data_IF_421611091968
#
_entry.id   IF_421611091968
#
_cell.length_a   1.000
_cell.length_b   1.000
_cell.length_c   1.000
_cell.angle_alpha   90.00
_cell.angle_beta   90.00
_cell.angle_gamma   90.00
#
_symmetry.space_group_name_H-M   'P 1'
#
loop_
_entity.id
_entity.type
_entity.pdbx_description
1 polymer ?
#
# COMPACT_ATOMS: atom_id res chain seq x y z
N UNK A 1 -16.91 13.61 27.52
CA UNK A 1 -18.26 13.56 26.40
C UNK A 1 -17.56 13.93 24.98
N UNK A 2 -17.24 12.91 24.69
CA UNK A 2 -16.63 12.77 23.15
C UNK A 2 -17.98 13.19 22.21
N UNK A 3 -17.61 13.94 21.48
CA UNK A 3 -18.25 14.80 20.22
C UNK A 3 -18.34 13.62 19.27
N UNK A 4 -19.30 12.40 19.42
CA UNK A 4 -19.57 11.50 17.67
C UNK A 4 -19.90 12.09 16.99
N UNK A 5 -19.24 13.01 16.01
CA UNK A 5 -20.19 13.49 14.74
C UNK A 5 -19.92 12.68 13.98
N UNK A 6 -20.86 11.56 13.46
CA UNK A 6 -21.01 10.76 12.05
C UNK A 6 -21.27 12.35 11.33
N UNK A 7 -20.56 12.15 9.91
CA UNK A 7 -20.82 12.81 9.24
C UNK A 7 -22.00 12.99 8.83
N UNK A 8 -22.54 14.05 9.12
CA UNK A 8 -24.34 14.54 9.08
C UNK A 8 -23.89 15.61 7.86
N UNK A 9 -24.03 15.70 6.61
CA UNK A 9 -24.10 16.90 5.64
C UNK A 9 -24.91 17.89 5.79
N UNK A 10 -24.66 18.87 4.89
CA UNK A 10 -25.20 20.45 5.62
C UNK A 10 -26.78 20.00 5.46
N UNK A 11 -27.86 19.02 4.59
CA UNK A 11 -28.79 18.63 4.20
C UNK A 11 -29.14 17.95 5.56
N UNK A 12 -28.71 17.62 6.59
CA UNK A 12 -28.96 16.38 7.73
C UNK A 12 -29.20 15.73 7.76
N UNK A 13 -28.83 15.11 6.66
CA UNK A 13 -28.55 13.18 6.45
C UNK A 13 -27.29 12.48 6.86
N UNK A 14 -27.51 11.80 7.31
CA UNK A 14 -26.73 10.71 8.12
C UNK A 14 -25.19 10.40 6.47
N UNK A 15 -24.18 11.07 6.71
CA UNK A 15 -23.64 10.86 5.39
C UNK A 15 -22.71 8.76 5.51
N UNK A 16 -23.37 8.39 4.40
CA UNK A 16 -23.13 6.92 4.04
C UNK A 16 -21.31 6.40 4.55
N UNK A 17 -21.89 5.80 5.24
CA UNK A 17 -20.44 5.44 6.00
C UNK A 17 -19.36 4.87 4.72
N UNK A 18 -18.15 5.23 5.27
CA UNK A 18 -17.21 4.98 3.95
C UNK A 18 -16.37 3.77 4.45
N UNK A 19 -16.74 2.85 2.96
CA UNK A 19 -16.46 1.68 2.90
C UNK A 19 -15.34 0.99 2.53
N UNK A 20 -14.32 0.77 3.42
CA UNK A 20 -13.09 0.34 3.30
C UNK A 20 -12.28 -0.92 2.91
N UNK A 21 -11.72 -1.33 1.98
CA UNK A 21 -11.38 -2.68 1.94
C UNK A 21 -9.49 -2.69 2.10
N UNK A 22 -9.35 -3.57 3.23
CA UNK A 22 -7.81 -3.10 3.90
C UNK A 22 -6.82 -4.43 2.82
N UNK A 23 -6.00 -3.88 2.06
CA UNK A 23 -5.08 -4.80 1.53
C UNK A 23 -3.34 -4.46 1.98
N UNK A 24 -2.95 -5.39 1.99
CA UNK A 24 -1.46 -5.48 2.18
C UNK A 24 -0.47 -5.70 0.77
N UNK A 25 0.59 -4.84 1.02
CA UNK A 25 1.27 -5.24 -0.12
C UNK A 25 2.73 -5.08 0.96
N UNK A 26 3.42 -6.37 0.37
CA UNK A 26 4.69 -6.93 0.41
C UNK A 26 4.61 -7.66 2.01
N UNK A 27 4.35 -8.53 2.15
CA UNK A 27 4.49 -9.01 3.50
C UNK A 27 5.88 -9.58 4.01
N UNK A 28 6.93 -9.84 2.57
CA UNK A 28 8.08 -9.53 2.92
C UNK A 28 9.57 -8.75 2.98
N UNK A 29 8.75 -7.31 3.03
CA UNK A 29 9.38 -6.14 2.91
C UNK A 29 10.46 -5.98 0.78
N UNK A 30 11.02 -5.68 0.70
CA UNK A 30 11.34 -5.73 -0.43
C UNK A 30 13.15 -6.07 0.01
N UNK A 31 13.39 -6.79 -1.30
CA UNK A 31 14.60 -7.47 -1.58
C UNK A 31 15.93 -6.32 -1.41
N UNK A 32 16.42 -6.50 -0.28
CA UNK A 32 17.76 -4.92 -0.29
C UNK A 32 17.53 -4.69 1.09
N UNK A 33 15.82 -4.40 1.60
CA UNK A 33 15.53 -4.25 2.68
C UNK A 33 15.22 -5.29 3.59
N UNK A 34 16.09 -5.27 4.77
CA UNK A 34 15.72 -6.43 6.03
C UNK A 34 15.04 -5.84 7.37
N UNK A 35 14.30 -6.99 7.87
CA UNK A 35 13.68 -7.05 9.10
C UNK A 35 14.93 -6.48 10.08
N UNK A 36 14.64 -5.64 11.45
CA UNK A 36 15.10 -5.53 12.25
C UNK A 36 14.94 -6.76 13.06
N UNK A 37 15.88 -6.65 14.21
CA UNK A 37 16.05 -7.81 15.24
C UNK A 37 14.12 -7.91 15.81
N UNK A 38 13.80 -9.35 15.94
CA UNK A 38 12.55 -9.59 16.52
C UNK A 38 11.47 -9.21 15.52
N UNK A 39 11.75 -9.14 14.45
CA UNK A 39 10.76 -8.97 13.72
C UNK A 39 11.79 -10.02 11.96
N UNK A 40 9.61 -10.61 11.55
CA UNK A 40 10.73 -11.60 10.43
C UNK A 40 8.37 -11.15 9.56
N UNK A 41 8.60 -12.00 8.52
CA UNK A 41 6.91 -12.15 7.93
C UNK A 41 6.52 -12.61 8.80
N UNK A 42 6.86 -13.36 9.62
CA UNK A 42 5.67 -14.06 10.27
C UNK A 42 4.91 -13.81 11.83
N UNK A 43 6.09 -13.13 11.85
CA UNK A 43 5.51 -12.00 13.19
C UNK A 43 4.74 -11.23 12.87
N UNK A 44 4.95 -10.12 11.73
CA UNK A 44 4.35 -9.11 11.20
C UNK A 44 3.12 -9.39 10.43
N UNK A 45 3.13 -10.52 10.08
CA UNK A 45 1.58 -11.11 9.89
C UNK A 45 0.48 -11.55 10.71
N UNK A 46 1.33 -12.00 11.17
CA UNK A 46 0.52 -12.48 12.46
C UNK A 46 0.29 -11.52 13.39
N UNK A 47 0.66 -10.72 13.54
CA UNK A 47 0.33 -9.21 14.53
C UNK A 47 -0.54 -8.80 13.72
N UNK A 48 -0.45 -8.48 12.20
CA UNK A 48 -1.81 -7.68 11.36
C UNK A 48 -2.65 -8.49 11.90
N UNK A 49 -3.00 -9.81 11.29
CA UNK A 49 -3.82 -10.93 11.61
C UNK A 49 -4.74 -10.88 13.37
N UNK A 50 -3.88 -10.45 14.19
CA UNK A 50 -4.65 -10.30 15.46
C UNK A 50 -5.67 -9.11 15.26
N UNK A 51 -5.08 -8.01 14.59
CA UNK A 51 -5.60 -6.54 14.45
C UNK A 51 -6.70 -6.49 13.41
N UNK A 52 -6.27 -7.48 12.49
CA UNK A 52 -7.93 -7.58 11.32
C UNK A 52 -8.93 -8.46 12.29
N UNK A 53 -8.22 -9.14 13.25
CA UNK A 53 -10.03 -10.29 13.95
C UNK A 53 -10.38 -8.95 15.21
N UNK A 54 -9.78 -8.08 15.73
CA UNK A 54 -9.53 -7.32 16.72
C UNK A 54 -11.16 -6.28 16.01
N UNK A 55 -10.70 -5.59 15.03
CA UNK A 55 -11.45 -4.74 14.53
C UNK A 55 -12.43 -5.81 13.80
N UNK A 56 -12.06 -6.70 12.99
CA UNK A 56 -13.22 -7.47 11.95
C UNK A 56 -12.80 -7.04 10.72
N UNK A 57 -11.60 -6.80 10.37
CA UNK A 57 -11.49 -6.40 8.99
C UNK A 57 -11.79 -8.04 8.43
N UNK A 58 -12.55 -7.85 7.37
CA UNK A 58 -13.10 -9.18 6.50
C UNK A 58 -11.52 -9.79 5.72
N UNK A 59 -11.46 -10.80 5.03
CA UNK A 59 -10.18 -11.41 4.42
C UNK A 59 -9.25 -10.21 3.72
N UNK A 60 -8.22 -10.32 3.71
CA UNK A 60 -7.50 -9.69 3.21
C UNK A 60 -6.28 -10.02 2.12
N UNK A 61 -6.08 -9.68 1.03
CA UNK A 61 -5.19 -9.59 0.31
C UNK A 61 -3.55 -9.36 0.12
N UNK A 62 -3.07 -10.46 0.37
CA UNK A 62 -1.25 -9.93 0.57
C UNK A 62 -0.48 -9.80 -0.78
N UNK A 63 -0.74 -9.11 -1.70
CA UNK A 63 0.00 -8.80 -2.79
C UNK A 63 1.07 -8.81 -2.38
N UNK A 64 1.95 -9.77 -3.41
CA UNK A 64 3.48 -10.02 -2.93
C UNK A 64 4.36 -10.50 -3.63
N UNK A 65 5.63 -9.12 -3.68
CA UNK A 65 6.52 -9.50 -4.40
C UNK A 65 7.29 -10.68 -3.54
N UNK A 66 8.12 -11.53 -4.69
CA UNK A 66 8.76 -12.36 -4.07
C UNK A 66 10.47 -12.62 -4.74
N UNK A 67 11.10 -11.15 -4.88
CA UNK A 67 12.44 -11.29 -4.67
C UNK A 67 13.13 -11.50 -3.89
N UNK A 68 12.43 -10.74 -2.31
CA UNK A 68 13.02 -11.70 -1.55
C UNK A 68 13.07 -13.26 -1.29
N UNK A 69 12.35 -13.58 -1.44
CA UNK A 69 12.49 -15.15 -1.42
C UNK A 69 13.70 -15.80 -2.18
N UNK A 70 14.53 -15.49 -2.95
CA UNK A 70 16.30 -15.81 -3.49
C UNK A 70 16.80 -15.95 -2.64
N UNK A 71 16.69 -14.98 -1.44
CA UNK A 71 17.68 -15.00 -0.27
C UNK A 71 16.69 -15.13 0.76
N UNK A 72 16.21 -16.12 1.16
CA UNK A 72 15.13 -16.61 2.42
C UNK A 72 13.71 -17.26 2.10
N UNK A 73 14.41 -18.00 1.12
CA UNK A 73 13.08 -19.37 0.80
C UNK A 73 11.93 -20.00 1.92
N UNK A 74 12.60 -19.93 3.21
CA UNK A 74 11.76 -20.02 4.12
C UNK A 74 10.57 -19.38 4.01
N UNK A 75 10.57 -17.83 4.15
CA UNK A 75 9.67 -16.95 4.26
C UNK A 75 7.99 -17.08 3.78
N UNK A 76 7.86 -18.07 2.68
CA UNK A 76 7.17 -18.40 1.68
C UNK A 76 6.23 -19.32 2.88
N UNK A 77 6.36 -19.81 4.27
CA UNK A 77 6.16 -20.69 5.46
C UNK A 77 4.93 -19.39 5.96
N UNK A 78 5.15 -17.74 5.83
CA UNK A 78 4.56 -17.20 6.64
C UNK A 78 3.02 -16.93 5.40
N UNK A 79 2.91 -17.02 4.14
CA UNK A 79 1.69 -17.22 3.37
C UNK A 79 0.71 -18.43 3.66
N UNK A 80 1.10 -19.31 4.29
CA UNK A 80 0.68 -20.65 4.56
C UNK A 80 0.03 -19.90 5.98
N UNK A 81 0.46 -19.80 6.97
CA UNK A 81 0.02 -18.93 8.26
C UNK A 81 -1.37 -17.81 7.48
N UNK A 82 -0.62 -17.08 7.04
CA UNK A 82 -2.16 -16.11 6.46
C UNK A 82 -3.06 -17.16 6.01
N UNK A 83 -3.22 -17.90 4.96
CA UNK A 83 -3.93 -17.93 4.52
C UNK A 83 -4.60 -18.71 5.13
N UNK A 84 -4.09 -19.89 6.07
CA UNK A 84 -4.70 -20.53 7.06
C UNK A 84 -5.88 -19.55 8.45
N UNK A 85 -5.28 -18.31 8.80
CA UNK A 85 -6.15 -17.28 8.99
C UNK A 85 -7.47 -16.46 8.34
N UNK A 86 -7.55 -17.61 6.91
CA UNK A 86 -8.67 -17.15 5.89
C UNK A 86 -8.55 -15.84 5.34
N UNK A 87 -7.61 -15.47 4.97
CA UNK A 87 -6.84 -14.15 4.53
C UNK A 87 -6.50 -14.64 2.96
N UNK A 88 -6.02 -14.02 1.83
CA UNK A 88 -5.66 -14.73 0.36
C UNK A 88 -4.43 -13.55 0.20
N UNK A 89 -3.81 -14.64 -0.76
CA UNK A 89 -2.42 -13.89 -1.59
C UNK A 89 -2.87 -13.67 -3.03
N UNK A 90 -1.94 -12.21 -3.63
CA UNK A 90 -2.44 -11.64 -4.66
C UNK A 90 -1.34 -11.49 -5.57
N UNK A 91 -1.11 -11.52 -6.71
CA UNK A 91 0.29 -11.24 -7.03
C UNK A 91 0.88 -9.87 -7.36
N UNK A 92 1.73 -9.37 -7.13
CA UNK A 92 3.01 -8.29 -6.84
C UNK A 92 3.92 -8.14 -7.99
N UNK A 93 3.98 -8.93 -9.09
CA UNK A 93 5.30 -8.67 -9.64
C UNK A 93 6.58 -9.72 -8.98
N UNK A 94 7.82 -10.06 -9.88
CA UNK A 94 8.62 -10.63 -8.57
C UNK A 94 9.69 -9.94 -7.79
N UNK A 95 9.99 -8.63 -8.73
CA UNK A 95 11.25 -7.84 -8.39
C UNK A 95 10.59 -6.33 -7.72
N UNK A 96 9.49 -6.28 -7.58
CA UNK A 96 8.63 -5.09 -7.21
C UNK A 96 9.18 -4.19 -7.92
N UNK A 97 9.33 -4.11 -9.57
CA UNK A 97 9.92 -3.16 -9.98
C UNK A 97 8.56 -2.48 -10.55
N UNK A 98 8.91 -0.81 -11.11
CA UNK A 98 7.74 -0.43 -11.45
C UNK A 98 7.80 -0.31 -12.93
N UNK A 99 6.32 -0.70 -13.99
CA UNK A 99 6.77 -0.71 -14.90
C UNK A 99 6.73 0.61 -16.01
N UNK A 100 6.75 1.52 -15.44
CA UNK A 100 7.43 3.10 -16.07
C UNK A 100 9.00 2.48 -15.97
N UNK A 101 9.67 1.72 -15.52
CA UNK A 101 11.37 1.98 -15.33
C UNK A 101 11.98 0.87 -16.32
N UNK A 102 10.76 -0.21 -17.06
CA UNK A 102 11.46 -0.90 -17.88
C UNK A 102 10.45 -1.47 -19.21
N UNK A 103 10.47 -2.41 -20.22
CA UNK A 103 9.35 -2.77 -21.32
C UNK A 103 8.81 -3.82 -20.78
N UNK A 104 7.55 -3.23 -21.26
CA UNK A 104 5.97 -4.27 -21.15
C UNK A 104 6.57 -5.97 -21.06
N UNK A 105 7.41 -6.67 -22.41
CA UNK A 105 8.26 -7.74 -21.90
C UNK A 105 8.98 -7.99 -21.00
N UNK A 106 9.53 -7.19 -20.75
CA UNK A 106 10.69 -7.55 -19.02
C UNK A 106 9.63 -7.68 -17.99
N UNK A 107 8.85 -6.99 -18.25
CA UNK A 107 7.86 -6.49 -16.95
C UNK A 107 6.85 -8.08 -16.92
N UNK A 108 6.45 -8.51 -17.93
CA UNK A 108 5.85 -9.42 -18.08
C UNK A 108 6.45 -10.90 -17.89
N UNK A 109 7.67 -10.73 -18.17
CA UNK A 109 8.35 -12.07 -17.56
C UNK A 109 8.85 -11.71 -16.02
N UNK A 110 8.84 -10.79 -15.24
CA UNK A 110 8.85 -10.63 -14.08
C UNK A 110 7.66 -10.77 -13.04
N UNK A 111 6.15 -10.56 -13.44
CA UNK A 111 5.40 -11.20 -13.36
C UNK A 111 4.68 -12.51 -13.97
N UNK A 112 5.42 -12.85 -14.73
CA UNK A 112 4.94 -14.53 -14.43
C UNK A 112 6.04 -15.25 -13.66
N UNK A 113 7.41 -15.20 -13.72
CA UNK A 113 8.01 -15.76 -12.57
C UNK A 113 7.12 -15.62 -10.99
N UNK A 114 6.78 -14.43 -10.88
CA UNK A 114 6.06 -14.24 -9.21
C UNK A 114 4.72 -14.91 -9.84
N UNK A 115 3.86 -14.85 -10.74
CA UNK A 115 2.83 -15.86 -10.56
C UNK A 115 2.93 -17.25 -10.55
N UNK A 116 4.66 -17.78 -11.08
CA UNK A 116 4.96 -19.51 -10.85
C UNK A 116 5.17 -19.58 -9.38
N UNK A 117 5.59 -18.56 -8.83
CA UNK A 117 6.12 -19.40 -7.36
C UNK A 117 4.69 -18.97 -6.68
N UNK A 118 3.86 -18.00 -6.80
CA UNK A 118 2.67 -17.45 -5.87
C UNK A 118 1.76 -18.85 -6.26
N UNK A 119 1.39 -19.61 -7.10
CA UNK A 119 0.65 -20.10 -7.65
C UNK A 119 -0.18 -21.36 -6.35
N UNK A 120 0.64 -22.06 -5.77
CA UNK A 120 -0.02 -22.75 -4.57
C UNK A 120 -0.58 -21.81 -3.25
N UNK A 121 -0.72 -20.48 -3.62
CA UNK A 121 -1.78 -19.52 -2.94
C UNK A 121 -2.87 -18.98 -3.76
N UNK A 122 -2.34 -18.52 -4.68
CA UNK A 122 -3.28 -17.87 -5.89
C UNK A 122 -4.31 -18.65 -6.35
N UNK A 123 -4.41 -20.27 -6.39
CA UNK A 123 -5.20 -21.39 -6.46
C UNK A 123 -6.14 -21.13 -5.90
N UNK A 124 -5.99 -20.66 -4.83
CA UNK A 124 -6.96 -21.01 -3.38
C UNK A 124 -8.23 -19.62 -3.22
N UNK A 125 -7.03 -18.15 -3.36
CA UNK A 125 -7.96 -17.44 -3.52
C UNK A 125 -9.36 -17.25 -4.43
N UNK A 126 -10.54 -16.89 -4.16
CA UNK A 126 -11.57 -16.38 -4.36
C UNK A 126 -11.59 -15.67 -6.20
N UNK A 127 -10.38 -14.56 -5.85
CA UNK A 127 -10.21 -13.62 -6.88
C UNK A 127 -8.69 -13.96 -7.15
N UNK A 128 -8.21 -14.20 -8.14
CA UNK A 128 -6.94 -14.00 -8.64
C UNK A 128 -6.15 -12.45 -9.01
N UNK A 129 -6.39 -11.63 -7.52
CA UNK A 129 -6.21 -10.42 -8.14
C UNK A 129 -4.47 -9.84 -8.50
N UNK A 130 -4.25 -9.09 -8.65
CA UNK A 130 -2.62 -8.50 -9.51
C UNK A 130 -2.49 -6.70 -8.87
N UNK A 131 -1.38 -6.40 -8.33
CA UNK A 131 -1.31 -5.18 -8.65
C UNK A 131 0.09 -4.47 -8.91
N UNK A 132 0.26 -3.52 -9.68
CA UNK A 132 1.21 -2.84 -9.98
C UNK A 132 2.27 -2.29 -8.93
N UNK A 133 3.54 -2.69 -8.53
CA UNK A 133 4.18 -2.07 -7.91
C UNK A 133 4.40 -0.12 -8.30
N UNK A 134 4.33 0.18 -6.85
CA UNK A 134 3.91 1.87 -6.97
C UNK A 134 2.75 2.06 -7.70
N UNK A 135 1.91 1.67 -7.80
CA UNK A 135 0.38 1.55 -8.58
C UNK A 135 1.08 2.47 -9.78
N UNK A 136 1.68 1.98 -10.82
CA UNK A 136 2.44 2.77 -11.68
C UNK A 136 2.19 1.51 -12.76
N UNK A 137 1.17 1.41 -13.65
CA UNK A 137 0.50 1.25 -14.62
C UNK A 137 0.98 0.97 -15.93
N UNK A 138 2.48 2.52 -16.62
CA UNK A 138 3.18 2.33 -17.28
C UNK A 138 2.83 3.73 -17.86
N UNK A 139 3.81 4.33 -18.37
CA UNK A 139 4.36 5.53 -18.77
C UNK A 139 3.45 5.96 -20.38
N UNK A 140 3.41 4.91 -20.73
CA UNK A 140 2.88 4.96 -22.08
C UNK A 140 1.49 3.94 -22.22
N UNK A 141 0.49 4.23 -22.81
CA UNK A 141 -0.53 3.56 -23.30
C UNK A 141 -0.40 1.90 -23.72
N UNK A 142 0.65 1.99 -24.83
CA UNK A 142 1.04 0.70 -25.49
C UNK A 142 1.50 0.10 -24.35
N UNK A 143 2.48 0.25 -23.35
CA UNK A 143 2.84 -0.51 -22.18
C UNK A 143 1.38 -0.99 -21.00
N UNK A 144 0.55 -0.05 -21.08
CA UNK A 144 -0.54 -0.31 -20.35
C UNK A 144 -1.19 -1.77 -20.60
N UNK A 145 -1.47 -0.87 -21.93
CA UNK A 145 -2.62 -2.21 -23.09
C UNK A 145 -2.12 -3.81 -23.16
N UNK A 146 -0.15 -3.69 -23.40
CA UNK A 146 0.39 -4.62 -23.40
C UNK A 146 0.14 -5.73 -22.20
N UNK A 147 0.36 -5.11 -20.77
CA UNK A 147 0.31 -5.66 -19.31
C UNK A 147 -0.83 -6.45 -19.25
N UNK A 148 -2.51 -4.95 -19.56
CA UNK A 148 -3.48 -5.43 -19.26
C UNK A 148 -4.08 -6.63 -20.24
N UNK A 149 -3.61 -6.44 -21.40
CA UNK A 149 -3.94 -7.75 -22.06
C UNK A 149 -3.42 -9.21 -21.86
N UNK A 150 -2.03 -9.36 -21.43
CA UNK A 150 -1.01 -10.08 -20.37
C UNK A 150 -2.11 -10.50 -19.22
N UNK A 151 -2.57 -9.57 -18.29
CA UNK A 151 -3.58 -9.84 -16.98
C UNK A 151 -4.68 -10.79 -17.22
N UNK A 152 -5.19 -10.58 -18.28
CA UNK A 152 -6.21 -10.89 -19.01
C UNK A 152 -6.13 -12.45 -18.94
N UNK A 153 -5.22 -12.63 -20.31
CA UNK A 153 -5.01 -14.04 -20.40
C UNK A 153 -4.08 -14.88 -19.63
N UNK A 154 -4.06 -14.00 -18.33
CA UNK A 154 -3.23 -15.13 -17.07
C UNK A 154 -4.43 -15.25 -16.28
N UNK A 155 -5.24 -14.93 -16.74
CA UNK A 155 -6.69 -14.86 -15.39
C UNK A 155 -6.83 -13.83 -14.17
N UNK A 156 -6.11 -12.51 -14.46
CA UNK A 156 -5.86 -11.82 -13.45
C UNK A 156 -6.45 -10.49 -13.53
N UNK A 157 -6.92 -10.15 -11.79
CA UNK A 157 -7.75 -8.98 -12.28
C UNK A 157 -6.91 -7.92 -11.63
N UNK A 158 -6.31 -6.66 -12.28
CA UNK A 158 -6.03 -5.77 -11.42
C UNK A 158 -6.64 -5.10 -10.38
N UNK A 159 -6.04 -5.14 -9.09
CA UNK A 159 -6.98 -4.30 -8.26
C UNK A 159 -6.11 -2.67 -7.68
N UNK A 160 -6.70 -1.49 -8.13
CA UNK A 160 -5.90 -0.25 -7.47
C UNK A 160 -5.59 -0.23 -6.06
N UNK A 161 -5.06 1.14 -6.05
CA UNK A 161 -5.06 1.25 -4.19
C UNK A 161 -6.19 2.50 -4.69
N UNK A 162 -6.76 3.04 -3.40
CA UNK A 162 -8.04 4.09 -3.82
C UNK A 162 -7.78 4.68 -2.45
N UNK A 163 -7.16 4.45 -1.28
CA UNK A 163 -6.53 4.73 0.01
C UNK A 163 -5.45 4.83 0.09
N UNK A 164 -4.48 5.99 0.53
CA UNK A 164 -3.05 5.43 0.83
C UNK A 164 -2.69 6.71 1.91
N UNK A 165 -1.67 6.21 2.55
CA UNK A 165 -1.48 7.24 3.57
C UNK A 165 0.19 7.74 3.74
N UNK A 166 0.72 7.21 2.48
CA UNK A 166 2.68 7.28 3.25
C UNK A 166 2.85 6.21 4.17
N UNK A 167 2.71 5.67 4.69
CA UNK A 167 2.86 4.51 5.68
C UNK A 167 4.14 3.90 6.00
N UNK A 168 5.06 3.55 4.56
CA UNK A 168 6.05 3.57 4.50
C UNK A 168 7.32 4.63 5.02
N UNK A 169 6.73 5.71 4.58
CA UNK A 169 7.51 7.00 5.07
C UNK A 169 7.88 6.89 6.74
N UNK A 170 6.81 6.50 7.24
CA UNK A 170 7.28 6.19 8.98
C UNK A 170 8.00 4.92 9.69
N UNK A 171 8.39 3.77 8.59
CA UNK A 171 9.19 3.04 8.66
C UNK A 171 10.66 3.19 9.53
N UNK A 172 11.45 4.21 8.70
CA UNK A 172 12.47 4.58 9.39
C UNK A 172 12.83 5.50 10.65
N UNK A 173 11.82 6.48 10.72
CA UNK A 173 11.52 6.69 12.18
C UNK A 173 11.71 5.81 13.09
N UNK A 174 10.49 4.98 12.65
CA UNK A 174 10.53 3.80 13.77
C UNK A 174 11.23 3.04 13.73
N UNK A 175 12.44 2.51 12.86
CA UNK A 175 13.16 1.64 13.68
C UNK A 175 14.41 2.36 13.90
N UNK A 176 14.60 3.81 14.02
CA UNK A 176 15.27 4.39 14.78
C UNK A 176 15.10 4.38 15.89
N UNK A 177 13.45 4.12 16.58
CA UNK A 177 13.09 3.91 17.73
C UNK A 177 13.78 3.09 18.37
N UNK A 178 13.27 1.73 17.55
CA UNK A 178 13.70 0.63 18.20
C UNK A 178 15.46 0.32 18.32
N UNK A 179 15.84 1.16 17.33
CA UNK A 179 18.05 1.26 17.90
C UNK A 179 17.89 2.01 18.87
N UNK A 180 17.18 3.42 19.03
CA UNK A 180 17.70 3.70 20.44
C UNK A 180 17.12 3.62 21.60
N UNK A 181 15.79 2.78 21.35
CA UNK A 181 15.12 2.48 22.52
C UNK A 181 14.21 3.89 23.45
N UNK A 182 13.75 4.27 22.19
CA UNK A 182 13.07 5.46 23.02
C UNK A 182 11.45 5.42 22.60
N UNK A 183 10.88 4.79 23.77
CA UNK A 183 9.73 4.67 23.25
C UNK A 183 8.76 5.70 23.89
N UNK A 184 8.99 6.67 23.98
CA UNK A 184 8.50 8.41 24.34
C UNK A 184 8.30 8.85 22.34
N UNK A 185 9.57 8.27 21.91
CA UNK A 185 9.37 8.84 20.24
C UNK A 185 8.79 7.96 19.32
N UNK A 186 8.61 6.38 19.81
CA UNK A 186 7.84 5.19 19.39
C UNK A 186 6.73 5.37 19.39
N UNK A 187 6.37 6.02 20.76
CA UNK A 187 4.88 6.30 20.83
C UNK A 187 4.23 7.25 20.00
N UNK A 188 4.98 8.31 19.86
CA UNK A 188 4.89 9.65 19.20
C UNK A 188 4.63 9.49 17.84
N UNK A 189 5.43 8.63 17.27
CA UNK A 189 5.40 8.08 15.53
C UNK A 189 4.35 6.95 15.30
N UNK A 190 3.79 5.86 16.11
CA UNK A 190 2.86 5.27 16.17
C UNK A 190 1.36 6.09 16.27
N UNK A 191 1.56 6.73 16.90
CA UNK A 191 0.06 8.13 16.85
C UNK A 191 -0.09 8.73 15.72
N UNK A 192 1.43 9.49 14.95
CA UNK A 192 1.00 10.06 13.90
C UNK A 192 1.08 9.07 12.45
N UNK A 193 0.87 7.90 12.38
CA UNK A 193 0.79 7.06 11.63
C UNK A 193 -1.16 6.57 12.01
N UNK A 194 -1.31 6.93 13.17
CA UNK A 194 -2.66 6.46 12.83
C UNK A 194 -3.33 7.75 12.11
N UNK A 195 -2.96 9.40 13.27
CA UNK A 195 -3.68 10.09 12.81
C UNK A 195 -3.60 10.67 10.91
N UNK A 196 -2.42 10.19 10.86
CA UNK A 196 -2.37 10.45 9.29
C UNK A 196 -3.36 9.86 8.22
N UNK A 197 -3.47 8.39 8.63
CA UNK A 197 -4.47 7.61 8.29
C UNK A 197 -5.76 7.88 7.80
N UNK A 198 -6.06 8.22 9.01
CA UNK A 198 -7.63 9.05 9.08
C UNK A 198 -7.70 10.48 8.11
N UNK A 199 -6.86 11.35 8.02
CA UNK A 199 -6.67 12.79 7.64
C UNK A 199 -6.78 12.51 5.90
N UNK A 200 -5.30 11.36 5.78
CA UNK A 200 -5.55 10.94 4.34
C UNK A 200 -6.77 10.20 3.65
N UNK A 201 -7.26 9.67 4.50
CA UNK A 201 -9.21 9.23 4.23
C UNK A 201 -9.88 9.90 4.15
N UNK A 202 -9.65 11.25 4.75
CA UNK A 202 -11.19 12.32 4.38
C UNK A 202 -10.59 13.08 3.44
N UNK A 203 -9.26 13.41 3.36
CA UNK A 203 -9.00 14.05 2.16
C UNK A 203 -8.99 13.66 0.29
N UNK A 204 -9.07 12.30 0.49
CA UNK A 204 -9.14 11.13 -0.57
C UNK A 204 -10.53 10.77 -0.70
N UNK A 205 -11.48 10.72 0.41
CA UNK A 205 -13.08 10.63 0.16
C UNK A 205 -13.33 11.71 -0.31
N UNK A 206 -12.93 13.04 0.15
CA UNK A 206 -13.64 14.36 -0.55
C UNK A 206 -13.35 14.28 -1.62
N UNK A 207 -12.46 14.14 -2.40
CA UNK A 207 -11.81 14.02 -3.64
C UNK A 207 -12.13 13.37 -4.30
N UNK A 208 -12.58 11.86 -4.18
CA UNK A 208 -13.19 11.03 -4.93
C UNK A 208 -14.99 11.15 -4.91
N UNK A 209 -15.75 11.83 -3.76
CA UNK A 209 -16.86 13.00 -4.01
C UNK A 209 -16.76 13.59 -5.19
N UNK A 210 -15.99 14.62 -5.17
CA UNK A 210 -15.64 15.08 -6.40
C UNK A 210 -15.57 15.39 -7.19
N UNK A 211 -14.84 14.04 -7.87
CA UNK A 211 -14.60 13.85 -8.71
C UNK A 211 -15.61 12.76 -9.68
N UNK A 212 -16.36 11.61 -8.58
CA UNK A 212 -17.44 10.71 -9.11
C UNK A 212 -19.13 11.30 -9.11
N UNK A 213 -18.60 12.36 -8.10
CA UNK A 213 -20.66 12.32 -7.43
C UNK A 213 -20.66 11.54 -6.06
N UNK A 214 -20.59 11.09 -5.92
CA UNK A 214 -20.95 9.64 -4.42
C UNK A 214 -19.45 9.61 -4.19
N UNK A 215 -18.99 7.98 -3.09
CA UNK A 215 -18.57 7.84 -2.62
C UNK A 215 -18.23 6.24 -2.50
N UNK A 216 -17.60 5.79 -4.00
CA UNK A 216 -17.06 4.39 -4.09
C UNK A 216 -16.25 3.68 -2.73
N UNK A 217 -16.53 2.74 -2.56
CA UNK A 217 -15.68 1.65 -1.50
C UNK A 217 -14.10 2.10 -1.70
N UNK A 218 -13.46 2.25 -0.86
CA UNK A 218 -11.87 2.97 -0.75
C UNK A 218 -10.68 1.58 -0.74
N UNK A 219 -10.30 0.70 -1.12
CA UNK A 219 -9.30 0.13 -1.37
C UNK A 219 -8.11 0.76 -0.55
N UNK A 220 -8.20 0.18 0.51
CA UNK A 220 -7.01 0.50 1.62
C UNK A 220 -5.58 0.12 1.05
N UNK A 221 -4.16 0.66 1.23
CA UNK A 221 -2.75 -0.10 0.78
C UNK A 221 -2.34 0.08 2.89
N UNK A 222 -1.85 -0.97 3.41
CA UNK A 222 -0.51 -0.92 4.13
C UNK A 222 0.66 -2.07 3.28
N UNK A 223 2.24 -1.67 4.20
CA UNK A 223 2.93 -2.65 3.94
C UNK A 223 3.25 -3.49 5.20
N UNK A 224 3.51 -4.98 4.59
CA UNK A 224 4.08 -5.62 5.81
C UNK A 224 5.52 -5.35 6.62
N UNK A 225 4.95 -4.41 7.13
CA UNK A 225 6.78 -3.78 8.10
C UNK A 225 6.06 -3.62 9.30
N UNK A 226 7.89 -3.47 10.23
CA UNK A 226 7.80 -3.66 11.47
C UNK A 226 6.41 -2.52 12.32
N UNK A 227 6.54 -1.05 11.43
CA UNK A 227 5.49 0.01 12.13
C UNK A 227 4.21 -0.56 11.79
N UNK A 228 3.92 -1.39 10.84
CA UNK A 228 2.71 -1.73 10.94
C UNK A 228 2.38 -3.07 11.56
N UNK A 229 3.04 -3.77 11.84
CA UNK A 229 2.88 -4.95 12.97
C UNK A 229 2.49 -4.44 13.95
N UNK A 230 3.53 -3.26 14.45
CA UNK A 230 3.01 -2.44 15.79
C UNK A 230 2.09 -1.55 16.72
N UNK A 231 1.38 -0.83 15.27
CA UNK A 231 0.60 0.32 15.17
C UNK A 231 -0.56 0.33 14.36
N UNK A 232 -0.93 -0.86 13.48
CA UNK A 232 -1.97 -0.96 12.69
C UNK A 232 -3.57 -1.17 13.40
N UNK A 233 -3.30 -1.89 14.37
CA UNK A 233 -4.77 -1.85 15.60
C UNK A 233 -4.82 -0.81 16.23
N UNK A 234 -4.45 0.25 15.90
CA UNK A 234 -4.16 2.12 16.21
C UNK A 234 -5.13 2.96 14.82
N UNK A 235 -4.46 2.14 13.84
CA UNK A 235 -5.17 2.25 12.81
C UNK A 235 -6.64 2.59 12.64
N UNK A 236 -6.89 1.27 12.75
CA UNK A 236 -8.19 0.24 12.58
C UNK A 236 -9.04 0.92 13.64
N UNK A 237 -8.53 1.43 14.99
CA UNK A 237 -9.49 1.98 16.14
C UNK A 237 -9.84 3.20 15.33
N UNK A 238 -8.84 4.05 14.70
CA UNK A 238 -9.44 5.60 14.90
C UNK A 238 -10.08 5.00 13.04
N UNK A 239 -10.04 4.46 12.25
CA UNK A 239 -11.02 4.01 11.26
C UNK A 239 -12.54 3.90 11.55
N UNK A 240 -12.40 3.17 12.55
CA UNK A 240 -13.71 2.71 13.45
C UNK A 240 -14.53 3.54 13.89
N UNK A 241 -13.51 4.30 14.81
CA UNK A 241 -13.85 5.63 15.47
C UNK A 241 -14.72 6.89 14.56
N UNK A 242 -13.89 7.01 13.03
CA UNK A 242 -14.94 7.72 12.23
C UNK A 242 -16.04 7.33 11.58
N UNK A 243 -16.37 6.13 11.75
CA UNK A 243 -17.64 5.71 11.16
C UNK A 243 -16.98 4.35 10.38
N UNK A 244 -16.14 4.04 9.64
CA UNK A 244 -15.47 3.26 8.56
C UNK A 244 -16.30 1.98 8.78
N UNK A 245 -16.54 1.59 7.74
CA UNK A 245 -17.15 0.27 7.26
C UNK A 245 -16.07 -0.59 6.51
N UNK A 246 -15.71 -1.90 7.20
CA UNK A 246 -14.50 -3.15 6.41
C UNK A 246 -15.57 -3.19 5.51
N UNK A 247 -14.77 -3.79 4.34
CA UNK A 247 -15.80 -4.14 3.14
C UNK A 247 -15.13 -5.36 2.55
N UNK A 248 -14.66 -6.73 1.47
CA UNK A 248 -13.85 -7.16 1.49
C UNK A 248 -13.56 -6.58 -0.04
N UNK A 249 -12.34 -7.05 -0.64
CA UNK A 249 -11.73 -6.80 -1.48
C UNK A 249 -12.49 -6.94 -2.74
N UNK A 250 -13.45 -7.75 -2.81
CA UNK A 250 -14.25 -8.10 -4.17
C UNK A 250 -15.35 -7.19 -3.91
N UNK A 251 -16.73 -6.72 -2.72
CA UNK A 251 -17.11 -5.65 -2.63
C UNK A 251 -16.66 -4.41 -3.26
N UNK A 252 -15.43 -3.74 -3.00
CA UNK A 252 -14.68 -3.00 -2.98
C UNK A 252 -14.32 -2.82 -4.89
N UNK A 253 -14.24 -3.51 -5.71
CA UNK A 253 -13.83 -4.14 -6.50
C UNK A 253 -15.34 -4.30 -7.51
N UNK A 254 -16.32 -4.82 -6.92
CA UNK A 254 -17.33 -4.82 -7.78
C UNK A 254 -17.80 -3.01 -7.92
N UNK A 255 -17.19 -2.21 -7.57
CA UNK A 255 -17.63 -0.73 -8.37
C UNK A 255 -16.58 -0.59 -9.47
N UNK A 256 -17.63 0.15 -10.62
CA UNK A 256 -16.67 0.40 -11.68
C UNK A 256 -15.80 1.48 -11.44
N UNK A 257 -15.63 2.33 -10.06
CA UNK A 257 -14.37 3.47 -9.83
C UNK A 257 -13.30 2.60 -9.73
N UNK A 258 -13.16 1.37 -9.33
CA UNK A 258 -11.97 0.86 -8.83
C UNK A 258 -11.53 -0.29 -10.17
N UNK A 259 -12.27 -0.25 -11.22
CA UNK A 259 -12.29 -1.34 -12.53
C UNK A 259 -11.84 -0.32 -13.60
N UNK A 260 -12.83 0.77 -13.59
CA UNK A 260 -11.91 1.50 -14.89
C UNK A 260 -10.55 2.48 -14.45
N UNK A 261 -9.66 2.05 -15.18
CA UNK A 261 -8.16 2.98 -15.69
C UNK A 261 -8.40 4.35 -15.69
N UNK A 262 -8.17 5.27 -14.31
CA UNK A 262 -8.12 6.90 -15.12
C UNK A 262 -7.64 6.86 -16.14
N UNK A 263 -8.05 7.36 -17.64
CA UNK A 263 -6.95 7.91 -18.50
C UNK A 263 -5.88 9.06 -18.16
N UNK A 264 -5.39 8.49 -17.40
CA UNK A 264 -4.22 9.73 -17.09
C UNK A 264 -2.52 9.01 -16.60
N UNK A 265 -1.66 9.18 -17.10
CA UNK A 265 -0.50 8.89 -16.94
C UNK A 265 0.60 9.89 -16.05
N UNK A 266 0.59 9.55 -14.66
CA UNK A 266 0.82 10.10 -14.16
C UNK A 266 3.61 9.82 -13.88
N UNK A 267 3.71 11.06 -13.89
CA UNK A 267 5.42 11.35 -13.01
C UNK A 267 5.59 10.49 -11.97
N UNK A 268 4.55 10.59 -11.28
CA UNK A 268 4.82 10.41 -9.62
C UNK A 268 4.35 9.31 -9.45
N UNK A 269 4.42 8.65 -8.51
CA UNK A 269 3.55 7.53 -7.26
C UNK A 269 2.67 8.30 -7.20
N UNK A 270 1.21 7.91 -8.10
CA UNK A 270 -0.06 8.13 -7.07
C UNK A 270 -1.36 7.31 -7.21
N UNK A 271 -2.06 6.92 -6.39
CA UNK A 271 -2.99 5.62 -6.38
C UNK A 271 -4.13 6.17 -7.01
N UNK A 272 -5.26 5.88 -7.30
CA UNK A 272 -6.37 5.79 -8.52
C UNK A 272 -7.10 7.09 -8.34
N UNK A 273 -7.08 7.24 -6.89
CA UNK A 273 -8.07 8.52 -6.35
C UNK A 273 -7.77 9.54 -6.81
N UNK A 274 -6.17 9.55 -6.42
CA UNK A 274 -5.05 10.86 -6.87
C UNK A 274 -4.95 10.90 -8.44
N UNK A 275 -5.32 10.23 -9.27
CA UNK A 275 -5.32 10.06 -10.57
C UNK A 275 -6.24 10.35 -11.09
N UNK A 276 -7.88 10.13 -10.65
CA UNK A 276 -8.96 10.54 -10.84
C UNK A 276 -9.13 11.92 -10.35
N UNK A 277 -8.64 12.57 -9.74
CA UNK A 277 -8.41 13.70 -9.17
C UNK A 277 -7.93 14.62 -10.03
N UNK A 278 -6.57 14.11 -10.21
CA UNK A 278 -5.68 14.99 -11.37
C UNK A 278 -6.56 15.20 -12.69
N UNK A 279 -7.14 14.19 -13.37
CA UNK A 279 -7.49 14.01 -14.34
C UNK A 279 -8.69 14.84 -14.66
N UNK A 280 -9.24 15.26 -13.53
CA UNK A 280 -10.63 15.99 -13.07
C UNK A 280 -9.81 17.33 -12.76
N UNK A 281 -8.72 17.77 -12.82
CA UNK A 281 -8.30 18.82 -12.58
C UNK A 281 -8.41 19.28 -10.69
N UNK A 282 -9.02 18.10 -10.15
CA UNK A 282 -9.45 18.66 -8.69
C UNK A 282 -8.11 18.32 -7.49
N UNK A 283 -7.94 19.09 -7.03
CA UNK A 283 -6.77 18.97 -5.84
C UNK A 283 -7.02 17.83 -4.87
N UNK A 284 -6.22 17.02 -4.53
CA UNK A 284 -5.92 16.04 -3.18
C UNK A 284 -5.27 16.93 -2.16
N UNK A 285 -6.23 17.03 -0.92
CA UNK A 285 -5.39 18.49 0.36
C UNK A 285 -4.06 17.47 0.98
N UNK A 286 -3.46 17.96 1.26
CA UNK A 286 -2.08 17.36 2.45
C UNK A 286 -1.74 16.11 1.61
N UNK A 287 -1.42 16.66 0.22
CA UNK A 287 -0.57 15.06 -0.49
C UNK A 287 0.77 15.75 -1.04
N UNK A 288 1.90 15.33 -0.82
CA UNK A 288 1.97 14.53 0.63
C UNK A 288 1.62 14.81 1.62
N UNK A 289 1.69 14.11 2.77
CA UNK A 289 1.70 14.50 4.09
C UNK A 289 2.46 15.56 4.60
N UNK A 290 2.42 16.83 5.18
CA UNK A 290 3.16 17.13 5.81
C UNK A 290 4.12 17.15 7.24
N UNK A 291 2.92 16.15 7.51
CA UNK A 291 3.83 15.40 8.74
C UNK A 291 5.09 14.60 8.18
N UNK A 292 4.85 13.96 7.58
CA UNK A 292 6.35 13.32 6.91
C UNK A 292 7.46 14.69 7.25
N UNK A 293 7.51 15.21 7.01
CA UNK A 293 8.53 16.12 7.30
C UNK A 293 9.06 16.28 8.98
N UNK A 294 8.17 15.84 10.28
CA UNK A 294 8.08 15.95 11.51
C UNK A 294 8.97 14.58 11.20
N UNK A 295 8.66 13.98 10.87
CA UNK A 295 8.80 11.75 11.29
C UNK A 295 9.96 11.68 10.61
N UNK A 296 10.23 12.53 9.47
CA UNK A 296 11.74 11.93 8.95
C UNK A 296 12.80 12.83 9.92
N UNK A 297 12.68 13.68 10.57
CA UNK A 297 13.13 14.25 11.49
C UNK A 297 13.36 13.54 12.98
N UNK A 298 12.51 12.80 12.74
CA UNK A 298 12.45 11.95 14.37
C UNK A 298 13.41 10.78 14.45
N UNK A 299 14.17 10.96 15.57
CA UNK A 299 14.93 10.27 16.21
C UNK A 299 16.07 10.01 15.69
N UNK A 300 16.89 11.11 15.28
CA UNK A 300 18.04 10.60 14.39
C UNK A 300 18.96 9.79 14.68
N UNK A 301 19.27 9.09 14.17
CA UNK A 301 20.53 8.03 14.03
C UNK A 301 21.46 8.17 13.02
N UNK A 302 22.92 7.85 12.94
CA UNK A 302 23.69 8.21 12.13
C UNK A 302 23.81 6.49 11.22
N UNK A 303 23.63 6.86 9.53
CA UNK A 303 23.56 5.84 8.67
C UNK A 303 21.80 5.25 8.64
N UNK A 304 21.32 5.85 9.40
CA UNK A 304 19.87 5.40 8.85
C UNK A 304 18.85 6.03 8.76
N UNK A 305 19.26 6.84 7.12
CA UNK A 305 18.60 7.76 6.43
C UNK A 305 17.46 6.76 5.72
N UNK A 306 16.54 7.52 5.10
CA UNK A 306 15.46 6.67 3.95
C UNK A 306 16.29 6.35 2.85
N UNK A 307 17.37 7.00 2.31
CA UNK A 307 18.53 6.55 1.42
C UNK A 307 19.43 5.09 1.60
N UNK A 308 19.63 5.02 3.01
CA UNK A 308 19.98 3.91 3.71
C UNK A 308 19.70 2.63 3.92
N UNK A 309 18.01 3.14 4.08
CA UNK A 309 17.42 1.66 4.96
C UNK A 309 16.52 1.40 3.85
N UNK A 310 16.18 2.24 2.77
CA UNK A 310 15.16 1.99 1.39
C UNK A 310 15.70 2.28 0.41
N UNK A 311 17.07 2.72 0.02
CA UNK A 311 17.80 2.99 -1.15
C UNK A 311 18.14 1.80 -1.53
N UNK A 312 18.52 0.67 -0.72
CA UNK A 312 19.01 -0.69 -1.78
C UNK A 312 18.06 -1.39 -2.35
N UNK A 313 16.56 -1.53 -1.54
CA UNK A 313 15.47 -2.12 -2.09
C UNK A 313 14.98 -1.18 -3.81
N UNK A 314 15.01 0.12 -3.70
CA UNK A 314 14.74 0.79 -4.57
C UNK A 314 15.57 0.26 -6.05
N UNK A 315 17.07 -0.08 -5.91
CA UNK A 315 17.79 0.19 -6.63
C UNK A 315 18.03 -1.87 -6.86
N UNK A 316 17.76 -2.73 -6.10
CA UNK A 316 17.21 -3.87 -6.60
C UNK A 316 16.55 -4.08 -7.46
N UNK A 317 15.17 -3.63 -7.18
CA UNK A 317 14.20 -3.44 -7.97
C UNK A 317 14.15 -3.34 -9.29
N UNK A 318 14.95 -2.20 -9.39
CA UNK A 318 15.16 -1.38 -10.81
C UNK A 318 16.05 -2.28 -11.78
N UNK A 319 17.10 -2.66 -11.09
CA UNK A 319 17.93 -3.52 -11.64
C UNK A 319 17.74 -4.80 -12.11
N UNK A 320 16.70 -5.15 -11.40
CA UNK A 320 15.86 -6.36 -11.32
C UNK A 320 15.31 -7.08 -12.91
N UNK A 321 14.96 -5.63 -13.29
CA UNK A 321 14.36 -5.32 -14.80
C UNK A 321 14.84 -4.48 -15.60
N UNK A 322 16.68 -4.46 -15.45
CA UNK A 322 17.44 -3.78 -16.08
C UNK A 322 17.16 -2.50 -16.56
N UNK A 323 17.25 -1.69 -15.18
CA UNK A 323 16.74 -0.43 -15.10
C UNK A 323 16.94 0.37 -14.14
N UNK A 324 17.61 1.65 -14.19
CA UNK A 324 18.14 2.73 -13.12
C UNK A 324 16.71 3.19 -12.02
N UNK A 325 16.45 2.99 -10.99
CA UNK A 325 15.53 3.90 -10.24
C UNK A 325 15.70 5.36 -10.85
N UNK A 326 14.11 6.08 -10.91
CA UNK A 326 13.89 7.31 -10.92
C UNK A 326 13.73 7.76 -9.68
N UNK A 327 14.18 8.17 -8.57
CA UNK A 327 14.11 8.71 -7.47
C UNK A 327 13.28 9.89 -7.31
N UNK A 328 13.52 10.78 -8.44
CA UNK A 328 12.65 11.94 -8.69
C UNK A 328 10.85 11.82 -8.80
N UNK A 329 10.93 10.74 -9.05
CA UNK A 329 9.44 9.92 -9.30
C UNK A 329 8.47 9.31 -8.12
N UNK A 330 9.37 9.54 -6.48
CA UNK A 330 8.64 9.80 -5.86
C UNK A 330 8.43 10.86 -5.16
N UNK A 331 7.21 11.53 -4.85
CA UNK A 331 6.61 12.94 -4.68
C UNK A 331 7.22 13.25 -3.21
N UNK A 332 7.30 12.37 -2.44
CA UNK A 332 7.62 12.32 -1.06
C UNK A 332 9.37 12.79 -0.36
N UNK A 333 10.02 12.34 -1.58
CA UNK A 333 11.48 12.82 -2.10
C UNK A 333 11.54 14.13 -1.76
N UNK A 334 12.61 14.58 -0.42
CA UNK A 334 12.49 16.11 -0.20
C UNK A 334 13.39 16.96 -1.27
N UNK A 335 14.28 16.19 -2.36
CA UNK A 335 14.99 16.87 -3.61
C UNK A 335 13.43 16.95 -4.44
N UNK A 336 12.44 16.65 -4.52
CA UNK A 336 11.38 16.92 -5.61
C UNK A 336 11.08 18.63 -5.83
N UNK A 337 11.03 19.26 -4.45
CA UNK A 337 10.86 20.74 -4.09
C UNK A 337 12.41 21.47 -4.37
N UNK A 338 13.49 20.98 -4.70
CA UNK A 338 14.49 21.21 -4.14
C UNK A 338 15.33 22.28 -5.35
#
# INVERSE_FOLDING_TARGET
MTDTTALIDESGRAQEPLRLAVTLDDPFMWRGAGFPPGYDPDIVLGRLCDAFEQYRVPEVYAFTSTAPVEDHPDWLSALDHWTDRGHHVAAHTHSHASLNWTDAASYVADLDRNVDILEPWLAKAPTRYFRYAFDMWGDTRDKTDHVQAHLVRRGLLPAPITHWFYDVQFLVAYLRTLVTGDTEAAAWVRRRFAETAVDALRNQAAAAQEVFGRQPPHIALIHGTPIAADAYAEVLAAYAAVGVQFVTLEEAMSDPANQIVPPTVTRYFRNSTQKWAEHAGIGVADTPPRILNEVQRCCPVEGMTESDLLGPALVAAAQAVGSEPVTTDLDWNPAVDA
#
